data_IF_209685998376
#
_entry.id   IF_209685998376
#
_cell.length_a   1.000
_cell.length_b   1.000
_cell.length_c   1.000
_cell.angle_alpha   90.00
_cell.angle_beta   90.00
_cell.angle_gamma   90.00
#
_symmetry.space_group_name_H-M   'P 1'
#
loop_
_entity.id
_entity.type
_entity.pdbx_description
1 polymer ?
#
# COMPACT_ATOMS: atom_id res chain seq x y z
N UNK A 1 8.93 -5.34 10.64
CA UNK A 1 9.84 -5.99 11.44
C UNK A 1 10.02 -5.83 12.66
N UNK A 2 9.76 -4.85 13.59
CA UNK A 2 9.52 -4.70 14.42
C UNK A 2 9.01 -6.43 15.60
N UNK A 3 7.73 -6.47 14.96
CA UNK A 3 7.01 -7.76 15.27
C UNK A 3 7.85 -9.09 14.82
N UNK A 4 8.75 -9.21 13.49
CA UNK A 4 9.35 -10.47 12.99
C UNK A 4 10.63 -10.64 14.17
N UNK A 5 10.94 -9.37 14.37
CA UNK A 5 12.25 -9.34 15.24
C UNK A 5 11.97 -9.26 17.04
N UNK A 6 10.59 -9.54 16.99
CA UNK A 6 9.99 -10.01 18.91
C UNK A 6 9.02 -11.45 18.98
N UNK A 7 9.65 -12.11 17.88
CA UNK A 7 8.85 -13.28 17.71
C UNK A 7 7.47 -13.37 17.04
N UNK A 8 6.89 -12.73 16.58
CA UNK A 8 5.97 -12.48 15.52
C UNK A 8 5.98 -13.53 14.13
N UNK A 9 4.87 -13.94 13.65
CA UNK A 9 4.88 -15.22 12.66
C UNK A 9 4.88 -13.60 11.33
N UNK A 10 4.24 -12.74 11.31
CA UNK A 10 3.85 -12.15 10.30
C UNK A 10 3.39 -10.80 10.79
N UNK A 11 2.54 -10.52 10.11
CA UNK A 11 1.12 -8.76 10.21
C UNK A 11 -0.29 -9.10 9.02
N UNK A 12 -1.22 -8.58 9.70
CA UNK A 12 -1.52 -8.50 8.85
C UNK A 12 -1.74 -6.85 8.81
N UNK A 13 -2.08 -6.29 7.10
CA UNK A 13 -1.64 -5.15 6.96
C UNK A 13 -2.95 -4.89 5.90
N UNK A 14 -3.32 -3.85 6.10
CA UNK A 14 -4.45 -2.85 4.36
C UNK A 14 -3.48 -2.76 3.36
N UNK A 15 -2.33 -2.34 3.45
CA UNK A 15 -1.07 -1.83 2.10
C UNK A 15 -1.58 -3.45 1.54
N UNK A 16 -1.05 -4.71 2.27
CA UNK A 16 -0.95 -5.97 1.30
C UNK A 16 -1.93 -6.05 0.22
N UNK A 17 -3.52 -5.58 0.11
CA UNK A 17 -4.22 -4.85 -1.07
C UNK A 17 -3.51 -4.59 -2.37
N UNK A 18 -2.51 -3.95 -2.10
CA UNK A 18 -2.01 -3.00 -2.91
C UNK A 18 -0.46 -3.27 -3.29
N UNK A 19 0.23 -4.07 -2.35
CA UNK A 19 1.56 -3.99 -2.21
C UNK A 19 2.04 -5.63 -1.64
N UNK A 20 1.39 -6.77 -2.02
CA UNK A 20 1.27 -8.08 -1.88
C UNK A 20 2.58 -8.53 -1.79
N UNK A 21 3.26 -8.35 -3.21
CA UNK A 21 5.17 -8.62 -2.97
C UNK A 21 6.29 -7.92 -2.99
N UNK A 22 6.10 -7.01 -2.83
CA UNK A 22 7.10 -6.33 -1.60
C UNK A 22 6.80 -6.97 -0.02
N UNK A 23 5.93 -6.95 0.41
CA UNK A 23 5.24 -7.06 1.65
C UNK A 23 5.55 -8.53 1.70
N UNK A 24 5.72 -9.43 1.22
CA UNK A 24 6.04 -11.01 0.94
C UNK A 24 7.29 -11.27 1.07
N UNK A 25 8.21 -10.69 0.20
CA UNK A 25 9.38 -10.38 -0.57
C UNK A 25 10.04 -9.86 1.06
N UNK A 26 10.21 -9.20 1.63
CA UNK A 26 10.54 -8.39 3.17
C UNK A 26 10.38 -9.41 4.01
N UNK A 27 8.77 -10.31 4.68
CA UNK A 27 8.32 -10.86 5.18
C UNK A 27 9.60 -12.28 4.74
N UNK A 28 9.67 -12.47 3.90
CA UNK A 28 10.68 -14.06 3.43
C UNK A 28 12.68 -13.36 4.12
N UNK A 29 12.54 -12.77 3.50
CA UNK A 29 14.21 -11.79 3.67
C UNK A 29 14.21 -11.35 4.97
N UNK A 30 13.80 -11.04 6.01
CA UNK A 30 13.80 -10.24 7.06
C UNK A 30 14.89 -10.00 7.68
N UNK A 31 15.71 -11.85 7.66
CA UNK A 31 16.76 -11.93 8.89
C UNK A 31 18.64 -11.40 7.40
N UNK A 32 18.37 -10.97 6.52
CA UNK A 32 18.74 -10.36 5.16
C UNK A 32 19.49 -9.05 5.57
N UNK A 33 20.30 -8.52 5.01
CA UNK A 33 21.42 -7.38 5.36
C UNK A 33 20.52 -5.67 4.83
N UNK A 34 19.87 -6.47 3.70
CA UNK A 34 18.88 -5.03 3.14
C UNK A 34 17.59 -5.42 3.90
N UNK A 35 17.02 -6.23 4.77
CA UNK A 35 15.59 -6.14 5.28
C UNK A 35 15.09 -4.76 5.73
N UNK A 36 15.67 -3.98 6.74
CA UNK A 36 15.70 -2.36 6.96
C UNK A 36 15.17 -1.81 6.14
N UNK A 37 15.90 -1.43 4.63
CA UNK A 37 15.62 -0.78 3.48
C UNK A 37 14.47 -1.01 2.90
N UNK A 38 14.13 -2.37 2.80
CA UNK A 38 12.97 -3.25 2.31
C UNK A 38 12.25 -2.75 3.29
N UNK A 39 12.14 -2.29 4.38
CA UNK A 39 10.79 -2.06 5.47
C UNK A 39 10.69 -0.84 5.06
N UNK A 40 11.62 0.37 5.22
CA UNK A 40 11.75 1.86 4.64
C UNK A 40 11.00 2.17 3.43
N UNK A 41 10.83 1.10 3.04
CA UNK A 41 9.99 1.07 1.13
C UNK A 41 8.51 1.18 1.60
N UNK A 42 8.72 -0.49 2.70
CA UNK A 42 7.35 -0.29 2.63
C UNK A 42 6.30 0.71 3.81
N UNK A 43 7.40 1.45 4.62
CA UNK A 43 6.97 2.00 5.26
C UNK A 43 6.42 3.71 4.96
N UNK A 44 7.29 3.75 3.24
CA UNK A 44 7.10 5.36 2.80
C UNK A 44 5.94 4.69 1.64
N UNK A 45 5.45 3.29 1.15
CA UNK A 45 3.85 3.32 0.89
C UNK A 45 3.04 3.35 2.00
N UNK A 46 3.19 2.89 3.27
CA UNK A 46 2.23 3.00 4.36
C UNK A 46 1.56 4.92 4.36
N UNK A 47 2.83 5.15 4.27
CA UNK A 47 2.55 6.45 4.87
C UNK A 47 1.92 7.29 3.78
N UNK A 48 2.39 7.52 2.45
CA UNK A 48 1.48 7.56 1.28
C UNK A 48 -0.35 7.53 2.16
N UNK A 49 -0.72 6.05 2.01
CA UNK A 49 -1.82 5.80 1.99
C UNK A 49 -2.66 6.34 3.26
N UNK A 50 -1.74 6.45 4.55
CA UNK A 50 -2.14 7.22 5.62
C UNK A 50 -2.47 8.64 5.72
N UNK A 51 -2.04 9.25 4.43
CA UNK A 51 -2.77 10.80 4.06
C UNK A 51 -4.25 10.89 3.91
N UNK A 52 -4.87 9.74 3.81
CA UNK A 52 -6.63 9.58 3.12
C UNK A 52 -6.79 8.52 3.60
N UNK A 53 -8.23 8.34 3.86
CA UNK A 53 -9.55 7.51 4.04
C UNK A 53 -8.94 6.51 3.64
N UNK A 54 -8.07 5.24 4.37
CA UNK A 54 -7.63 3.79 4.49
C UNK A 54 -8.13 3.51 3.11
N UNK A 55 -9.39 2.85 3.61
CA UNK A 55 -10.41 1.94 2.72
C UNK A 55 -10.80 2.93 0.80
N UNK A 56 -10.95 3.75 1.02
CA UNK A 56 -10.86 4.63 -0.42
C UNK A 56 -9.64 4.93 -0.99
N UNK A 57 -8.67 5.37 -0.23
CA UNK A 57 -7.37 5.41 -0.64
C UNK A 57 -6.56 4.31 -1.37
N UNK A 58 -6.74 2.62 -1.12
CA UNK A 58 -6.47 1.67 -1.10
C UNK A 58 -7.11 0.97 -2.84
N UNK A 59 -8.40 1.53 -3.09
CA UNK A 59 -9.92 1.41 -3.43
C UNK A 59 -9.59 1.89 -5.13
N UNK A 60 -8.89 3.38 -4.52
CA UNK A 60 -8.81 4.53 -5.48
C UNK A 60 -7.47 4.20 -6.42
N UNK A 61 -6.15 3.88 -5.69
CA UNK A 61 -5.15 3.38 -6.32
C UNK A 61 -4.87 2.10 -7.27
N UNK A 62 -5.91 1.08 -7.08
CA UNK A 62 -6.42 -0.53 -7.28
C UNK A 62 -6.98 -0.08 -9.03
N UNK A 63 -8.26 0.82 -8.56
CA UNK A 63 -8.89 1.50 -9.89
C UNK A 63 -8.35 2.38 -11.08
N UNK A 64 -6.65 3.47 -10.46
CA UNK A 64 -6.02 3.30 -11.73
C UNK A 64 -4.52 2.29 -11.91
N UNK A 65 -4.44 1.31 -11.24
CA UNK A 65 -3.18 0.27 -11.51
C UNK A 65 -4.44 -0.37 -12.58
N UNK A 66 -5.55 -1.16 -12.30
CA UNK A 66 -6.01 -1.98 -12.67
C UNK A 66 -6.59 -1.37 -13.92
N UNK A 67 -6.70 0.50 -14.24
CA UNK A 67 -7.75 0.66 -15.20
C UNK A 67 -9.27 0.49 -14.73
N UNK A 68 -9.97 -0.28 -13.99
CA UNK A 68 -10.96 -0.63 -13.64
C UNK A 68 -11.91 0.91 -12.74
N UNK A 69 -12.44 1.12 -12.98
CA UNK A 69 -13.03 2.44 -12.27
C UNK A 69 -13.62 2.32 -11.77
N UNK A 70 -14.55 1.23 -11.41
CA UNK A 70 -16.02 0.42 -10.69
C UNK A 70 -15.14 0.01 -9.04
N UNK A 71 -13.89 0.05 -8.64
CA UNK A 71 -13.25 -0.16 -8.15
C UNK A 71 -13.49 1.26 -7.30
N UNK A 72 -13.54 2.26 -7.69
CA UNK A 72 -13.57 3.57 -6.54
C UNK A 72 -14.71 3.52 -5.70
N UNK A 73 -15.95 2.54 -5.97
CA UNK A 73 -17.25 2.33 -5.20
C UNK A 73 -16.73 2.16 -4.06
N UNK A 74 -17.34 2.64 -2.94
CA UNK A 74 -17.42 2.50 -1.83
C UNK A 74 -19.15 2.43 -0.83
N UNK A 75 -19.28 1.65 0.18
CA UNK A 75 -20.29 1.38 0.85
C UNK A 75 -20.93 2.71 1.55
N UNK A 76 -21.22 3.41 2.32
CA UNK A 76 -21.81 4.39 3.33
C UNK A 76 -21.93 3.66 4.58
N UNK A 77 -21.01 3.97 5.63
CA UNK A 77 -20.66 5.15 5.66
C UNK A 77 -19.38 5.83 5.20
N UNK A 78 -18.69 5.24 4.18
CA UNK A 78 -16.98 5.38 4.13
C UNK A 78 -17.57 6.32 2.30
N UNK A 79 -17.06 7.21 2.01
CA UNK A 79 -17.10 8.11 0.91
C UNK A 79 -15.93 8.12 -0.01
N UNK A 80 -15.94 7.91 -1.24
CA UNK A 80 -14.83 7.96 -2.25
C UNK A 80 -13.85 9.72 -2.24
N UNK A 81 -13.04 9.01 -2.29
CA UNK A 81 -11.80 9.89 -2.36
C UNK A 81 -12.01 11.15 -3.85
N UNK A 82 -12.18 12.17 -3.66
CA UNK A 82 -12.25 13.48 -4.90
C UNK A 82 -10.93 12.86 -5.94
N UNK A 83 -11.61 13.69 -6.87
CA UNK A 83 -10.91 13.72 -7.78
C UNK A 83 -8.74 14.75 -7.58
N UNK A 84 -8.93 15.21 -7.26
CA UNK A 84 -7.95 15.79 -6.51
C UNK A 84 -7.07 15.33 -5.15
N UNK A 85 -7.75 14.31 -4.40
CA UNK A 85 -7.30 13.34 -3.56
C UNK A 85 -6.71 11.91 -4.76
N UNK A 86 -7.55 11.62 -5.49
CA UNK A 86 -7.36 10.36 -6.03
C UNK A 86 -5.95 11.08 -6.96
N UNK A 87 -5.73 12.62 -7.74
CA UNK A 87 -4.61 12.40 -8.14
C UNK A 87 -3.65 12.79 -7.78
N UNK A 88 -3.87 13.37 -6.15
CA UNK A 88 -2.76 13.48 -5.00
C UNK A 88 -1.67 12.39 -5.06
N UNK A 89 -2.41 11.22 -4.76
CA UNK A 89 -2.16 9.72 -4.52
C UNK A 89 -1.77 9.01 -5.66
N UNK A 90 -1.72 9.05 -6.51
CA UNK A 90 -1.39 8.75 -7.45
C UNK A 90 -0.59 9.45 -7.76
N UNK A 91 0.22 10.95 -7.87
CA UNK A 91 1.20 11.39 -7.85
C UNK A 91 2.38 10.92 -6.76
N UNK A 92 1.86 10.93 -5.69
CA UNK A 92 2.71 10.64 -4.19
C UNK A 92 3.33 9.12 -4.54
N UNK A 93 2.02 8.05 -4.90
CA UNK A 93 3.05 6.96 -5.17
C UNK A 93 3.96 6.88 -6.69
N UNK A 94 3.90 8.19 -7.77
CA UNK A 94 4.78 8.02 -9.10
C UNK A 94 5.81 8.65 -8.15
N UNK A 95 5.92 9.23 -7.24
CA UNK A 95 7.04 9.68 -6.78
C UNK A 95 8.13 8.81 -6.09
N UNK A 96 7.96 7.75 -5.66
CA UNK A 96 8.06 6.41 -4.89
C UNK A 96 8.70 5.13 -5.73
N UNK A 97 8.06 5.56 -7.28
CA UNK A 97 7.73 4.59 -8.25
C UNK A 97 7.24 3.44 -8.05
N UNK A 98 6.27 3.88 -7.20
CA UNK A 98 5.55 2.54 -6.80
C UNK A 98 4.83 1.59 -8.24
N UNK A 99 4.67 0.52 -7.98
CA UNK A 99 3.62 -0.16 -9.18
C UNK A 99 3.27 -1.01 -8.10
N UNK A 100 2.32 -1.32 -8.30
CA UNK A 100 0.79 -2.91 -8.12
C UNK A 100 1.34 -3.50 -9.12
N UNK A 101 2.44 -4.38 -8.77
CA UNK A 101 2.56 -5.37 -9.36
C UNK A 101 1.41 -6.95 -9.26
N UNK A 102 1.22 -7.81 -10.01
CA UNK A 102 0.88 -8.81 -9.78
C UNK A 102 -1.36 -8.20 -10.63
N UNK A 103 -1.43 -7.09 -10.80
CA UNK A 103 -2.62 -6.81 -11.30
C UNK A 103 -3.21 -7.12 -12.49
#
# INVERSE_FOLDING_TARGET
LRTLKAGGVGCISATANVNPKAIAQLAKRWQEPDADALQESLSAVRAIFAQFPMIPGMKAAVAHYSGDSDWVRVRSPLQSLTAEQQAKLVGDLGKINFQMEGL
#
